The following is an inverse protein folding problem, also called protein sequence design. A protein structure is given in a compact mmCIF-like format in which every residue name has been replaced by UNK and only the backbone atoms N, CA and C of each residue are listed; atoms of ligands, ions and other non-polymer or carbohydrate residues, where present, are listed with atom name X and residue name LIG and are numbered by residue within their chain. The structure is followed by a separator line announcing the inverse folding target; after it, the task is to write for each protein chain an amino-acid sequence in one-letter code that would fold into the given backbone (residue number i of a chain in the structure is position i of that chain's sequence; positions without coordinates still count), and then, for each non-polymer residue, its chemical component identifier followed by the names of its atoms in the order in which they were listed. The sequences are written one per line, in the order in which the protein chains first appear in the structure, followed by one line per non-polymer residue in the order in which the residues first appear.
data_IF_614614516021
#
_entry.id   IF_614614516021
#
_cell.length_a   1.000
_cell.length_b   1.000
_cell.length_c   1.000
_cell.angle_alpha   90.00
_cell.angle_beta   90.00
_cell.angle_gamma   90.00
#
_symmetry.space_group_name_H-M   'P 1'
#
loop_
_entity.id
_entity.type
_entity.pdbx_description
1 polymer ?
#
# COMPACT_ATOMS: atom_id res chain seq x y z
N UNK A 1 -4.64 34.74 1.63
CA UNK A 1 -4.75 33.39 0.60
C UNK A 1 -3.10 33.08 1.13
N UNK A 2 -3.06 32.41 1.75
CA UNK A 2 -1.21 31.90 2.42
C UNK A 2 -1.16 30.82 1.60
N UNK A 3 -0.69 31.26 0.25
CA UNK A 3 0.16 29.90 -0.38
C UNK A 3 0.99 28.69 0.89
N UNK A 4 0.13 27.62 0.71
CA UNK A 4 1.61 26.65 1.12
C UNK A 4 2.61 26.56 1.05
N UNK A 5 3.82 26.65 1.35
CA UNK A 5 5.32 25.96 1.00
C UNK A 5 5.30 25.23 0.34
N UNK A 6 5.96 25.26 -0.80
CA UNK A 6 6.09 24.60 -2.27
C UNK A 6 6.13 22.93 -1.72
N UNK A 7 7.13 22.74 -0.53
CA UNK A 7 7.27 21.39 -0.31
C UNK A 7 6.34 20.98 0.31
N UNK A 8 5.28 21.62 0.89
CA UNK A 8 4.04 20.83 1.79
C UNK A 8 2.98 20.34 0.35
N UNK A 9 3.21 20.88 -0.42
CA UNK A 9 2.48 20.27 -1.97
C UNK A 9 2.90 19.10 -2.31
N UNK A 10 4.16 19.16 -2.38
CA UNK A 10 4.92 17.85 -2.70
C UNK A 10 4.90 16.88 -1.52
N UNK A 11 5.13 17.05 -0.30
CA UNK A 11 4.58 16.18 0.96
C UNK A 11 3.36 15.35 0.27
N UNK A 12 2.26 16.26 0.22
CA UNK A 12 1.02 15.14 -0.05
C UNK A 12 0.82 14.88 -1.25
N UNK A 13 1.48 15.36 -2.38
CA UNK A 13 1.59 14.29 -3.69
C UNK A 13 2.52 13.20 -3.43
N UNK A 14 3.65 13.12 -2.91
CA UNK A 14 3.85 11.87 -2.65
C UNK A 14 3.26 10.92 -1.56
N UNK A 15 2.98 11.58 -0.60
CA UNK A 15 1.48 10.76 -0.14
C UNK A 15 0.60 10.36 -0.94
N UNK A 16 -0.34 10.88 -1.67
CA UNK A 16 -1.17 10.52 -1.98
C UNK A 16 -0.71 9.43 -3.11
N UNK A 17 0.41 9.37 -4.01
CA UNK A 17 0.91 8.26 -4.54
C UNK A 17 1.45 7.16 -3.91
N UNK A 18 1.79 7.35 -2.89
CA UNK A 18 2.19 6.23 -1.65
C UNK A 18 1.50 5.54 -1.44
N UNK A 19 0.31 5.91 -1.03
CA UNK A 19 -1.63 5.44 -0.88
C UNK A 19 -1.86 4.78 -1.84
N UNK A 20 -1.82 5.36 -2.94
CA UNK A 20 -2.71 4.93 -4.73
C UNK A 20 -1.69 3.82 -4.82
N UNK A 21 -0.68 3.58 -4.75
CA UNK A 21 0.29 1.87 -4.94
C UNK A 21 -0.17 1.25 -3.76
N UNK A 22 -0.58 1.26 -3.11
CA UNK A 22 -1.35 0.32 -1.88
C UNK A 22 -2.18 0.00 -2.19
N UNK A 23 -3.26 0.39 -2.95
CA UNK A 23 -4.56 0.45 -3.17
C UNK A 23 -4.84 -0.37 -4.73
N UNK A 24 -3.44 0.21 -5.29
CA UNK A 24 -3.57 -0.78 -6.58
C UNK A 24 -2.39 -1.97 -6.92
N UNK A 25 -2.14 -2.24 -5.33
CA UNK A 25 -1.03 -3.27 -5.67
C UNK A 25 -2.41 -4.25 -5.00
N UNK A 26 -3.31 -3.76 -4.24
CA UNK A 26 -4.20 -4.49 -3.43
C UNK A 26 -5.24 -4.96 -4.19
N UNK A 27 -6.14 -4.02 -5.00
CA UNK A 27 -6.70 -4.82 -6.15
C UNK A 27 -6.22 -5.58 -7.47
N UNK A 28 -5.05 -5.39 -7.69
CA UNK A 28 -4.17 -6.51 -8.19
C UNK A 28 -4.77 -7.79 -8.30
N UNK A 29 -4.44 -7.44 -6.61
CA UNK A 29 -4.39 -9.15 -5.51
C UNK A 29 -6.05 -9.72 -5.96
N UNK A 30 -7.12 -8.78 -5.74
CA UNK A 30 -7.83 -9.00 -5.30
C UNK A 30 -8.42 -9.21 -6.91
N UNK A 31 -8.24 -9.09 -7.90
CA UNK A 31 -8.57 -9.23 -9.26
C UNK A 31 -7.89 -10.94 -9.26
N UNK A 32 -6.90 -11.33 -9.04
CA UNK A 32 -6.19 -12.98 -9.21
C UNK A 32 -7.75 -13.91 -9.29
N UNK A 33 -8.70 -13.63 -8.20
CA UNK A 33 -9.31 -14.36 -7.83
C UNK A 33 -10.61 -14.89 -9.08
N UNK A 34 -10.80 -13.54 -9.34
CA UNK A 34 -11.72 -13.30 -10.76
C UNK A 34 -11.08 -13.54 -12.46
N UNK A 35 -9.89 -14.12 -12.53
CA UNK A 35 -8.76 -14.23 -13.52
C UNK A 35 -9.76 -15.33 -14.64
N UNK A 36 -10.60 -16.47 -14.45
CA UNK A 36 -11.58 -17.25 -14.82
C UNK A 36 -12.69 -16.37 -15.55
N UNK A 37 -13.11 -15.48 -14.30
CA UNK A 37 -14.22 -15.20 -14.64
C UNK A 37 -14.47 -13.74 -15.79
N UNK A 38 -13.08 -13.09 -15.60
CA UNK A 38 -12.58 -11.67 -16.49
C UNK A 38 -12.49 -12.32 -17.72
N UNK A 39 -11.73 -13.15 -17.82
CA UNK A 39 -11.32 -13.63 -19.51
C UNK A 39 -12.53 -14.90 -20.00
N UNK A 40 -13.41 -15.00 -19.53
CA UNK A 40 -15.18 -15.19 -20.14
C UNK A 40 -15.68 -14.66 -20.61
N UNK A 41 -15.90 -13.55 -19.49
CA UNK A 41 -16.68 -12.42 -20.32
C UNK A 41 -15.66 -10.83 -20.81
N UNK A 42 -14.27 -11.15 -20.76
CA UNK A 42 -14.02 -10.39 -21.45
C UNK A 42 -12.98 -9.23 -21.35
N UNK A 43 -13.41 -9.21 -19.76
CA UNK A 43 -12.89 -8.04 -19.08
C UNK A 43 -11.31 -8.13 -18.84
N UNK A 44 -10.84 -6.79 -19.03
CA UNK A 44 -9.38 -6.40 -19.21
C UNK A 44 -9.11 -6.10 -17.94
N UNK A 45 -8.46 -7.08 -16.92
CA UNK A 45 -7.86 -6.76 -15.46
C UNK A 45 -6.36 -7.11 -15.93
N UNK A 46 -5.79 -6.50 -14.92
CA UNK A 46 -3.95 -7.16 -14.73
C UNK A 46 -4.20 -8.57 -14.70
N UNK A 47 -4.79 -9.27 -13.73
CA UNK A 47 -4.68 -11.06 -13.76
C UNK A 47 -5.16 -11.62 -15.24
N UNK A 48 -6.32 -10.98 -15.48
CA UNK A 48 -6.67 -11.54 -16.77
C UNK A 48 -5.92 -11.79 -18.49
N UNK A 49 -5.06 -10.50 -17.54
CA UNK A 49 -4.08 -9.99 -19.12
C UNK A 49 -2.69 -10.67 -18.83
N UNK A 50 -2.27 -10.65 -17.67
CA UNK A 50 -0.82 -11.18 -17.55
C UNK A 50 -0.62 -12.17 -16.61
N UNK A 51 -1.39 -13.22 -16.44
CA UNK A 51 -1.86 -13.96 -15.29
C UNK A 51 -1.68 -13.94 -13.78
N UNK A 52 -1.51 -15.08 -13.33
CA UNK A 52 -1.34 -15.06 -11.82
C UNK A 52 0.28 -14.29 -11.26
N UNK A 53 1.01 -15.48 -11.71
CA UNK A 53 2.28 -15.16 -10.99
C UNK A 53 2.99 -13.58 -11.30
N UNK A 54 2.74 -13.00 -12.69
CA UNK A 54 2.97 -12.13 -13.08
C UNK A 54 2.31 -10.41 -12.52
N UNK A 55 0.70 -10.88 -12.00
CA UNK A 55 0.35 -10.02 -11.67
C UNK A 55 0.70 -9.62 -9.49
N UNK A 56 1.22 -11.19 -9.19
CA UNK A 56 1.88 -10.83 -8.03
C UNK A 56 3.24 -9.96 -7.44
N UNK A 57 3.69 -10.38 -9.10
CA UNK A 57 5.26 -9.05 -8.73
C UNK A 57 4.82 -7.62 -9.28
N UNK A 58 3.65 -7.48 -9.95
CA UNK A 58 3.21 -6.10 -10.14
C UNK A 58 3.20 -5.50 -8.78
N UNK A 59 2.17 -6.12 -8.23
CA UNK A 59 1.66 -5.60 -6.93
C UNK A 59 2.51 -5.39 -5.80
N UNK A 60 3.60 -6.08 -6.14
CA UNK A 60 4.80 -5.93 -5.03
C UNK A 60 5.83 -5.37 -5.47
N UNK A 61 5.97 -4.76 -7.11
CA UNK A 61 6.93 -3.78 -7.15
C UNK A 61 6.14 -2.37 -6.05
N UNK A 62 4.52 -2.50 -6.97
CA UNK A 62 3.82 -0.93 -6.17
C UNK A 62 4.08 -1.16 -4.70
N UNK A 63 3.87 -2.53 -3.91
CA UNK A 63 4.61 -2.01 -2.52
C UNK A 63 5.63 -1.78 -2.46
N UNK A 64 6.69 -1.89 -3.02
CA UNK A 64 8.33 -1.40 -2.87
C UNK A 64 7.75 -0.34 -2.90
N UNK A 65 7.53 0.30 -4.18
CA UNK A 65 7.63 1.50 -4.41
C UNK A 65 7.00 2.94 -3.41
N UNK A 66 5.76 2.04 -2.78
CA UNK A 66 4.86 2.90 -1.95
C UNK A 66 5.79 3.09 -0.94
N UNK A 67 6.62 1.71 -0.63
CA UNK A 67 7.36 1.87 1.21
C UNK A 67 8.08 2.93 0.82
N UNK A 68 9.38 2.86 -0.61
CA UNK A 68 10.33 4.14 -0.62
C UNK A 68 9.54 5.26 -0.39
N UNK A 69 8.54 5.62 -1.35
CA UNK A 69 7.64 7.04 -1.23
C UNK A 69 7.56 7.16 0.38
N UNK A 70 6.61 6.52 0.95
CA UNK A 70 6.46 6.70 2.75
C UNK A 70 7.39 6.97 3.38
N UNK A 71 8.95 6.20 2.94
CA UNK A 71 10.20 6.93 4.07
C UNK A 71 10.80 7.78 3.40
N UNK A 72 10.28 8.08 2.18
CA UNK A 72 11.08 9.55 1.45
C UNK A 72 10.34 10.88 2.19
N UNK A 73 9.09 10.73 2.77
CA UNK A 73 8.14 11.97 3.58
C UNK A 73 8.97 12.10 4.35
N UNK A 74 9.79 11.22 5.60
CA UNK A 74 10.39 11.59 6.83
C UNK A 74 11.44 12.46 6.45
N UNK A 75 12.32 12.50 5.24
CA UNK A 75 13.47 13.22 4.37
C UNK A 75 13.25 14.32 3.93
N UNK A 76 11.95 14.42 2.89
CA UNK A 76 11.38 15.76 2.52
C UNK A 76 11.27 16.94 3.78
N UNK A 77 9.97 16.32 4.09
CA UNK A 77 9.58 16.77 5.51
C UNK A 77 10.87 17.37 6.17
N UNK A 78 11.61 17.58 6.17
CA UNK A 78 13.09 16.93 7.37
C UNK A 78 12.37 16.34 8.67
N UNK A 79 11.46 15.58 9.07
CA UNK A 79 10.91 15.00 9.85
C UNK A 79 11.91 14.20 10.84
N UNK A 80 11.39 14.40 12.12
CA UNK A 80 12.59 14.10 13.63
C UNK A 80 12.76 12.13 13.19
N UNK A 81 13.58 11.52 13.74
CA UNK A 81 13.69 10.36 14.11
C UNK A 81 12.39 9.47 14.40
N UNK A 82 11.75 10.00 15.11
CA UNK A 82 10.54 9.56 15.87
C UNK A 82 9.31 8.98 14.38
N UNK A 83 9.33 9.93 13.25
CA UNK A 83 8.85 9.52 12.12
C UNK A 83 9.14 8.12 11.54
N UNK A 84 10.60 8.20 11.88
CA UNK A 84 11.33 6.76 11.21
C UNK A 84 10.38 5.60 12.54
N UNK A 85 10.59 5.97 13.30
CA UNK A 85 10.13 4.64 14.63
C UNK A 85 8.63 4.41 14.10
N UNK A 86 8.05 5.44 13.95
CA UNK A 86 6.39 5.32 13.47
C UNK A 86 6.19 4.71 12.19
N UNK A 87 6.97 5.15 11.53
CA UNK A 87 6.92 4.45 10.06
C UNK A 87 7.05 2.46 10.03
N UNK A 88 7.73 1.87 11.20
CA UNK A 88 8.16 0.85 11.22
C UNK A 88 6.60 0.00 11.63
N UNK A 89 5.58 0.38 11.94
CA UNK A 89 4.15 0.07 11.75
C UNK A 89 3.69 -0.48 10.29
N UNK A 90 3.33 0.69 9.68
CA UNK A 90 3.00 0.23 8.66
C UNK A 90 3.59 -0.06 7.40
N UNK A 91 5.12 -0.41 7.69
CA UNK A 91 6.44 -0.96 6.71
C UNK A 91 6.08 -2.69 7.46
N UNK A 92 5.93 -2.71 8.35
CA UNK A 92 5.37 -4.06 9.21
C UNK A 92 4.20 -4.47 8.55
N UNK A 93 3.42 -3.73 8.39
CA UNK A 93 2.06 -4.54 7.47
C UNK A 93 2.54 -4.54 6.68
N UNK A 94 2.68 -3.66 5.92
CA UNK A 94 3.14 -3.88 4.50
C UNK A 94 3.99 -5.35 4.19
N UNK A 95 5.24 -5.45 5.03
CA UNK A 95 5.85 -7.13 4.65
C UNK A 95 4.77 -8.24 5.01
N UNK A 96 4.01 -8.14 6.03
CA UNK A 96 2.73 -8.98 6.61
C UNK A 96 1.81 -9.64 5.65
N UNK A 97 1.56 -8.25 4.76
CA UNK A 97 0.78 -8.54 3.65
C UNK A 97 1.08 -8.93 2.53
N UNK A 98 2.51 -8.39 1.74
CA UNK A 98 3.53 -9.35 0.99
C UNK A 98 4.01 -10.56 1.20
N UNK A 99 4.07 -11.25 2.12
CA UNK A 99 4.50 -12.07 3.00
C UNK A 99 3.22 -13.29 2.77
N UNK A 100 1.87 -12.88 2.88
CA UNK A 100 0.99 -13.33 3.07
C UNK A 100 0.39 -13.83 1.45
N UNK A 101 1.03 -12.56 0.64
CA UNK A 101 0.64 -12.74 -0.84
C UNK A 101 1.83 -13.89 -1.25
N UNK A 102 3.23 -14.12 -1.07
CA UNK A 102 3.80 -15.23 -1.51
C UNK A 102 3.14 -16.72 -1.52
N UNK A 103 2.23 -16.94 -0.04
CA UNK A 103 1.76 -18.30 0.34
C UNK A 103 0.10 -18.42 -0.53
N UNK A 104 -0.14 -17.42 -0.88
CA UNK A 104 -1.57 -17.53 -1.88
C UNK A 104 -1.28 -18.34 -2.98
N UNK A 105 -0.47 -18.57 -3.47
CA UNK A 105 -0.02 -19.93 -4.40
C UNK A 105 -0.79 -20.68 -4.16
N UNK A 106 -0.60 -21.14 -3.10
CA UNK A 106 -1.39 -22.78 -2.69
C UNK A 106 -2.57 -22.63 -1.62
N UNK A 107 -3.34 -21.97 -1.85
CA UNK A 107 -4.61 -22.24 -0.46
C UNK A 107 -5.41 -21.70 -1.23
N UNK A 108 -6.91 -22.79 -1.35
CA UNK A 108 -8.66 -22.16 -1.85
C UNK A 108 -8.98 -21.96 -0.36
N UNK A 109 -9.96 -21.16 -1.11
CA UNK A 109 -11.31 -20.65 0.39
C UNK A 109 -10.78 -20.19 1.39
N UNK A 110 -11.06 -19.49 1.68
CA UNK A 110 -10.84 -18.71 3.18
C UNK A 110 -10.00 -17.26 3.26
N UNK A 111 -9.37 -17.11 1.99
CA UNK A 111 -8.89 -15.93 1.66
C UNK A 111 -9.01 -14.71 1.85
N UNK A 112 -10.04 -14.24 1.36
CA UNK A 112 -10.65 -12.46 1.34
C UNK A 112 -10.99 -12.27 2.10
N UNK A 113 -11.09 -12.97 3.28
CA UNK A 113 -10.78 -12.11 4.51
C UNK A 113 -9.55 -11.86 5.59
N UNK A 114 -8.95 -12.58 4.89
CA UNK A 114 -7.12 -12.14 5.00
C UNK A 114 -6.91 -10.86 4.44
N UNK A 115 -7.10 -11.05 3.25
CA UNK A 115 -7.02 -9.72 2.27
C UNK A 115 -7.62 -8.52 2.67
N UNK A 116 -8.93 -8.55 3.41
CA UNK A 116 -9.74 -7.72 3.37
C UNK A 116 -9.11 -6.90 4.73
N UNK A 117 -8.74 -7.82 5.95
CA UNK A 117 -8.32 -7.49 7.02
C UNK A 117 -6.98 -7.02 6.72
N UNK A 118 -5.89 -7.29 5.46
CA UNK A 118 -4.88 -6.54 5.35
C UNK A 118 -4.80 -5.29 5.27
N UNK A 119 -5.91 -5.30 4.21
CA UNK A 119 -6.02 -3.73 3.75
C UNK A 119 -6.65 -2.74 4.71
N UNK A 120 -7.04 -3.01 5.66
CA UNK A 120 -7.86 -2.52 7.08
C UNK A 120 -6.19 -2.12 7.50
N UNK A 121 -6.02 -2.86 7.97
CA UNK A 121 -4.47 -2.80 8.59
C UNK A 121 -3.48 -2.03 8.09
N UNK A 122 -3.59 -1.99 6.96
CA UNK A 122 -2.56 -1.11 6.59
C UNK A 122 -3.03 0.44 6.35
N UNK A 123 -4.36 0.69 6.23
CA UNK A 123 -4.79 1.89 6.12
C UNK A 123 -5.18 2.38 7.45
N UNK A 124 -5.00 1.24 8.53
CA UNK A 124 -5.40 2.02 9.91
C UNK A 124 -3.72 2.23 10.79
N UNK A 125 -2.73 1.62 10.12
CA UNK A 125 -1.37 1.88 10.38
C UNK A 125 -0.81 2.99 9.75
N UNK A 126 -1.19 2.96 8.27
CA UNK A 126 -0.74 4.94 7.93
C UNK A 126 -1.35 5.66 8.99
N UNK A 127 -2.89 5.53 8.96
CA UNK A 127 -3.76 6.68 10.11
C UNK A 127 -2.90 6.99 10.76
N UNK A 128 -2.81 5.88 11.81
CA UNK A 128 -2.36 6.12 13.08
C UNK A 128 -0.96 6.28 13.50
N UNK A 129 -0.14 6.46 12.22
CA UNK A 129 1.18 6.80 12.30
C UNK A 129 0.76 8.66 12.13
N UNK A 130 0.14 8.76 10.93
CA UNK A 130 0.00 10.10 10.70
C UNK A 130 -0.62 11.11 12.09
N UNK A 131 -1.64 10.26 12.58
CA UNK A 131 -2.03 11.16 14.49
C UNK A 131 -1.10 11.28 15.13
N UNK A 132 -0.39 10.15 15.15
CA UNK A 132 1.02 9.99 16.27
C UNK A 132 1.74 11.27 16.04
N UNK A 133 2.07 10.97 14.68
CA UNK A 133 2.69 12.23 14.53
C UNK A 133 2.27 13.48 13.95
N UNK A 134 1.19 14.01 14.19
CA UNK A 134 0.71 14.92 14.88
C UNK A 134 0.56 15.39 16.00
N UNK A 135 0.11 14.57 17.09
CA UNK A 135 -0.09 14.59 18.44
C UNK A 135 1.41 15.00 18.90
N UNK A 136 2.34 14.73 18.38
CA UNK A 136 3.86 14.34 18.85
C UNK A 136 4.64 16.35 18.50
N UNK A 137 3.79 16.72 17.52
CA UNK A 137 4.15 17.88 17.16
C UNK A 137 3.70 19.00 17.44
N UNK A 138 2.40 18.60 18.43
CA UNK A 138 1.63 19.76 18.99
C UNK A 138 1.95 19.80 20.70
N UNK A 139 2.68 18.76 21.25
CA UNK A 139 3.42 18.94 22.46
C UNK A 139 4.74 19.82 22.36
#
# INVERSE_FOLDING_TARGET
QGNLPGYINLLIIVWGISIGLIITANDIIYAIQDISFDRSEGLYSIPARFGKEKSILIASVCLILSSSLYLSLGWIGALNYIFYLLAIFPLGTIFYVFRSYQKIGKIQTGEERCFFLANIYIALSFLMSMFLLFLINMC
#
